data_IF_046326212128
#
_entry.id   IF_046326212128
#
_cell.length_a   1.000
_cell.length_b   1.000
_cell.length_c   1.000
_cell.angle_alpha   90.00
_cell.angle_beta   90.00
_cell.angle_gamma   90.00
#
_symmetry.space_group_name_H-M   'P 1'
#
loop_
_entity.id
_entity.type
_entity.pdbx_description
1 polymer ?
#
# COMPACT_ATOMS: atom_id res chain seq x y z
N UNK A 1 -6.20 45.82 -3.52
CA UNK A 1 -6.84 44.66 -2.53
C UNK A 1 -7.19 45.66 -1.64
N UNK A 2 -8.65 45.97 -1.43
CA UNK A 2 -10.05 46.34 -0.59
C UNK A 2 -10.62 45.38 0.25
N UNK A 3 -10.23 45.54 1.59
CA UNK A 3 -10.97 44.34 2.50
C UNK A 3 -12.03 44.73 2.58
N UNK A 4 -13.43 44.26 2.40
CA UNK A 4 -14.62 44.94 2.43
C UNK A 4 -15.29 44.49 3.82
N UNK A 5 -14.45 43.17 4.39
CA UNK A 5 -15.19 42.91 6.08
C UNK A 5 -13.73 41.98 6.36
N UNK A 6 -14.20 42.09 8.29
CA UNK A 6 -13.29 40.86 8.92
C UNK A 6 -14.19 40.19 9.56
N UNK A 7 -14.07 38.63 9.55
CA UNK A 7 -15.24 38.19 10.48
C UNK A 7 -13.98 37.22 11.89
N UNK A 8 -14.83 36.62 13.10
CA UNK A 8 -13.55 35.89 13.30
C UNK A 8 -14.36 34.47 13.49
N UNK A 9 -13.49 33.61 13.31
CA UNK A 9 -14.17 32.26 13.58
C UNK A 9 -14.48 31.77 15.12
N UNK A 10 -16.09 31.68 15.81
CA UNK A 10 -16.31 31.14 16.52
C UNK A 10 -16.61 29.62 16.73
N UNK A 11 -15.90 28.99 17.56
CA UNK A 11 -16.19 27.21 17.65
C UNK A 11 -18.14 27.00 17.80
N UNK A 12 -18.29 26.47 16.82
CA UNK A 12 -19.98 26.00 17.62
C UNK A 12 -20.33 25.29 18.47
N UNK A 13 -21.11 25.54 19.08
CA UNK A 13 -21.41 25.03 20.41
C UNK A 13 -22.03 23.35 19.87
N UNK A 14 -21.66 22.47 20.70
CA UNK A 14 -22.27 21.13 20.01
C UNK A 14 -23.06 20.65 21.17
N UNK A 15 -24.54 20.49 20.23
CA UNK A 15 -25.46 20.52 20.33
C UNK A 15 -26.27 20.46 20.10
N UNK A 16 -27.60 19.49 20.24
CA UNK A 16 -28.59 18.74 19.11
C UNK A 16 -28.75 20.01 17.74
N UNK A 17 -28.85 21.03 17.56
CA UNK A 17 -29.30 21.89 16.49
C UNK A 17 -28.14 21.78 15.54
N UNK A 18 -26.70 21.54 16.10
CA UNK A 18 -25.70 21.53 15.42
C UNK A 18 -25.63 20.04 14.39
N UNK A 19 -26.43 19.22 15.56
CA UNK A 19 -26.24 17.80 14.94
C UNK A 19 -27.32 17.40 13.45
N UNK A 20 -28.35 18.37 14.41
CA UNK A 20 -29.66 18.61 13.13
C UNK A 20 -29.53 19.38 11.48
N UNK A 21 -27.72 20.31 12.07
CA UNK A 21 -27.43 20.62 10.56
C UNK A 21 -26.51 20.34 9.96
N UNK A 22 -26.23 18.92 10.66
CA UNK A 22 -25.11 17.76 9.56
C UNK A 22 -26.33 16.71 9.71
N UNK A 23 -27.26 16.40 9.41
CA UNK A 23 -27.99 15.62 8.86
C UNK A 23 -28.79 14.75 10.13
N UNK A 24 -28.54 14.17 11.31
CA UNK A 24 -28.87 13.74 12.23
C UNK A 24 -29.67 14.52 13.25
N UNK A 25 -30.57 13.54 14.44
CA UNK A 25 -30.90 13.95 15.22
C UNK A 25 -31.20 14.48 16.33
N UNK A 26 -30.11 13.86 16.92
CA UNK A 26 -28.95 14.30 18.05
C UNK A 26 -28.05 14.53 18.03
N UNK A 27 -26.95 15.18 18.98
CA UNK A 27 -25.36 14.66 19.38
C UNK A 27 -25.26 13.30 19.41
N UNK A 28 -25.89 12.79 20.31
CA UNK A 28 -25.50 11.42 20.80
C UNK A 28 -25.36 10.73 19.34
N UNK A 29 -26.61 10.53 18.51
CA UNK A 29 -26.05 9.82 17.12
C UNK A 29 -24.96 10.44 16.17
N UNK A 30 -25.28 11.92 15.85
CA UNK A 30 -23.58 12.41 15.83
C UNK A 30 -21.96 11.54 15.83
N UNK A 31 -22.35 11.77 17.54
CA UNK A 31 -21.05 11.22 18.26
C UNK A 31 -20.71 9.77 17.55
N UNK A 32 -22.10 8.65 17.53
CA UNK A 32 -22.15 7.49 17.49
C UNK A 32 -21.44 7.12 16.37
N UNK A 33 -22.19 7.84 15.21
CA UNK A 33 -21.20 7.65 13.55
C UNK A 33 -20.27 8.13 13.56
N UNK A 34 -19.76 9.42 14.39
CA UNK A 34 -18.29 9.72 13.93
C UNK A 34 -17.13 8.50 14.95
N UNK A 35 -18.39 7.78 15.55
CA UNK A 35 -17.40 6.84 16.38
C UNK A 35 -17.29 5.70 15.45
N UNK A 36 -18.48 4.87 14.92
CA UNK A 36 -18.24 3.95 13.71
C UNK A 36 -17.50 4.42 12.92
N UNK A 37 -17.33 5.60 11.79
CA UNK A 37 -16.08 5.60 11.25
C UNK A 37 -14.97 5.73 11.31
N UNK A 38 -14.40 5.96 12.65
CA UNK A 38 -13.42 5.94 13.25
C UNK A 38 -13.13 4.20 13.37
N UNK A 39 -13.98 3.40 13.91
CA UNK A 39 -13.44 2.36 14.20
C UNK A 39 -13.12 1.64 13.09
N UNK A 40 -14.14 2.00 11.88
CA UNK A 40 -13.70 1.42 10.37
C UNK A 40 -12.83 1.61 9.83
N UNK A 41 -12.42 3.25 10.10
CA UNK A 41 -10.93 3.75 9.58
C UNK A 41 -9.92 2.98 10.20
N UNK A 42 -9.72 3.28 11.26
CA UNK A 42 -9.11 1.93 12.12
C UNK A 42 -8.79 0.67 11.79
N UNK A 43 -9.89 0.09 11.57
CA UNK A 43 -9.60 -1.29 11.41
C UNK A 43 -9.16 -1.83 10.08
N UNK A 44 -9.76 -0.65 9.02
CA UNK A 44 -8.93 -0.38 7.32
C UNK A 44 -7.31 -1.01 7.71
N UNK A 45 -7.19 0.36 8.51
CA UNK A 45 -5.45 0.07 8.98
C UNK A 45 -4.88 -0.58 10.02
N UNK A 46 -5.14 -1.22 10.86
CA UNK A 46 -4.61 -2.49 11.39
C UNK A 46 -4.81 -3.39 10.73
N UNK A 47 -6.14 -3.70 9.95
CA UNK A 47 -5.76 -5.10 8.32
C UNK A 47 -4.58 -4.88 7.23
N UNK A 48 -4.58 -3.58 6.99
CA UNK A 48 -3.31 -3.27 6.02
C UNK A 48 -2.30 -3.32 6.89
N UNK A 49 -2.11 -3.01 8.21
CA UNK A 49 -0.42 -3.49 8.53
C UNK A 49 -0.33 -4.91 8.68
N UNK A 50 -1.55 -5.88 9.51
CA UNK A 50 -1.48 -6.88 9.60
C UNK A 50 -1.28 -7.82 8.17
N UNK A 51 -1.79 -7.46 7.57
CA UNK A 51 -1.41 -7.79 6.03
C UNK A 51 0.01 -7.71 5.61
N UNK A 52 0.30 -6.33 5.41
CA UNK A 52 1.74 -6.01 5.52
C UNK A 52 2.56 -7.04 6.61
N UNK A 53 2.57 -6.80 7.36
CA UNK A 53 2.97 -8.21 8.17
C UNK A 53 3.48 -9.20 8.04
N UNK A 54 2.98 -9.95 7.90
CA UNK A 54 2.42 -11.64 7.26
C UNK A 54 3.27 -11.31 5.82
N UNK A 55 2.96 -10.27 5.17
CA UNK A 55 3.49 -10.60 3.56
C UNK A 55 5.07 -10.25 3.49
N UNK A 56 5.61 -9.60 4.49
CA UNK A 56 7.07 -8.99 4.82
C UNK A 56 7.74 -10.63 5.46
N UNK A 57 6.78 -11.64 6.32
CA UNK A 57 7.24 -12.54 6.58
C UNK A 57 7.28 -13.45 5.67
N UNK A 58 6.33 -13.72 4.52
CA UNK A 58 6.34 -14.66 3.69
C UNK A 58 7.01 -13.87 2.84
N UNK A 59 7.89 -13.12 2.32
CA UNK A 59 8.58 -12.46 1.61
C UNK A 59 10.01 -13.36 1.99
N UNK A 60 9.94 -13.18 3.01
CA UNK A 60 11.88 -13.30 3.83
C UNK A 60 11.97 -14.62 3.76
N UNK A 61 10.74 -15.90 4.26
CA UNK A 61 10.82 -16.93 4.75
C UNK A 61 11.45 -17.54 3.69
N UNK A 62 10.47 -17.10 2.01
CA UNK A 62 9.99 -17.85 1.21
C UNK A 62 10.88 -17.32 0.00
N UNK A 63 12.58 -18.08 -0.71
CA UNK A 63 12.84 -17.38 -1.82
C UNK A 63 12.92 -18.25 -2.39
N UNK A 64 12.72 -18.14 -4.01
CA UNK A 64 12.76 -18.79 -5.56
C UNK A 64 13.27 -18.15 -6.38
N UNK A 65 13.69 -18.78 -7.52
CA UNK A 65 13.98 -17.94 -8.94
C UNK A 65 12.70 -17.98 -9.26
N UNK A 66 12.65 -16.31 -9.92
CA UNK A 66 11.44 -15.94 -10.23
C UNK A 66 11.69 -16.21 -12.37
N UNK A 67 10.69 -16.31 -12.70
CA UNK A 67 10.50 -16.24 -14.02
C UNK A 67 10.52 -14.74 -14.63
N UNK A 68 11.91 -15.25 -15.07
CA UNK A 68 12.25 -13.55 -15.99
C UNK A 68 11.49 -12.78 -16.80
N UNK A 69 10.42 -13.67 -17.40
CA UNK A 69 9.96 -12.76 -18.24
C UNK A 69 8.67 -11.75 -17.36
N UNK A 70 7.98 -13.21 -16.65
CA UNK A 70 6.61 -12.24 -15.53
C UNK A 70 7.57 -11.21 -14.63
N UNK A 71 8.69 -11.35 -13.97
CA UNK A 71 9.96 -10.49 -13.44
C UNK A 71 9.84 -8.83 -14.28
N UNK A 72 10.27 -9.33 -15.25
CA UNK A 72 10.96 -7.97 -16.40
C UNK A 72 8.99 -7.30 -16.86
N UNK A 73 7.93 -8.37 -17.05
CA UNK A 73 6.42 -7.46 -17.43
C UNK A 73 5.78 -6.94 -16.30
N UNK A 74 6.80 -7.12 -14.83
CA UNK A 74 6.21 -6.81 -13.66
C UNK A 74 7.07 -5.68 -13.22
N UNK A 75 8.43 -5.23 -13.91
CA UNK A 75 8.98 -4.41 -13.35
C UNK A 75 8.60 -2.88 -14.41
N UNK A 76 8.24 -3.28 -15.50
CA UNK A 76 7.98 -2.48 -16.72
C UNK A 76 6.46 -1.62 -16.52
N UNK A 77 5.97 -2.33 -15.86
CA UNK A 77 4.32 -1.96 -16.08
C UNK A 77 4.35 -1.02 -14.67
N UNK A 78 5.17 -0.94 -13.56
CA UNK A 78 5.60 -0.40 -12.40
C UNK A 78 5.95 0.99 -12.96
N UNK A 79 7.13 0.61 -13.63
CA UNK A 79 8.02 1.69 -14.20
C UNK A 79 7.01 2.88 -14.87
N UNK A 80 6.71 2.08 -16.12
CA UNK A 80 5.61 3.02 -17.15
C UNK A 80 4.15 3.68 -15.97
N UNK A 81 4.00 3.19 -14.86
CA UNK A 81 3.08 4.16 -13.77
C UNK A 81 3.53 5.05 -13.32
N UNK A 82 5.32 4.98 -12.85
CA UNK A 82 5.74 5.67 -12.18
C UNK A 82 6.30 6.53 -13.05
N UNK A 83 6.40 6.70 -14.54
CA UNK A 83 7.08 7.86 -15.75
C UNK A 83 5.26 8.30 -15.87
N UNK A 84 4.29 7.72 -15.88
CA UNK A 84 2.96 8.86 -15.88
C UNK A 84 3.18 9.59 -14.75
N UNK A 85 2.88 9.06 -13.91
CA UNK A 85 2.33 9.77 -12.68
C UNK A 85 3.63 11.31 -12.48
N UNK A 86 5.25 10.87 -12.77
CA UNK A 86 5.74 12.10 -13.11
C UNK A 86 5.41 12.97 -14.02
N UNK A 87 5.24 12.38 -14.98
CA UNK A 87 4.98 13.58 -16.16
C UNK A 87 2.98 14.17 -15.74
N UNK A 88 2.04 13.15 -15.19
CA UNK A 88 0.77 13.80 -15.09
C UNK A 88 0.92 14.89 -13.81
N UNK A 89 1.48 14.97 -13.00
CA UNK A 89 1.16 14.65 -11.28
C UNK A 89 2.78 15.02 -11.18
N UNK A 90 3.71 16.12 -11.05
CA UNK A 90 5.14 16.12 -10.94
C UNK A 90 5.25 16.38 -9.46
N UNK A 91 4.35 17.24 -8.80
CA UNK A 91 4.47 17.41 -7.41
C UNK A 91 3.58 16.40 -6.60
N UNK A 92 3.63 15.14 -7.16
CA UNK A 92 3.09 14.25 -5.90
C UNK A 92 3.52 12.93 -6.05
N UNK A 93 5.00 13.13 -6.60
CA UNK A 93 5.81 12.12 -6.97
C UNK A 93 6.27 11.55 -5.23
N UNK A 94 6.68 10.54 -4.97
CA UNK A 94 6.49 10.21 -3.89
C UNK A 94 8.11 11.02 -2.92
N UNK A 95 7.98 11.38 -2.01
CA UNK A 95 9.48 11.99 -1.43
C UNK A 95 10.58 10.97 -1.66
N UNK A 96 10.85 10.10 -0.99
CA UNK A 96 11.58 9.40 -1.67
C UNK A 96 12.16 8.91 -2.35
N UNK A 97 11.66 9.24 -3.84
CA UNK A 97 12.03 9.43 -5.38
C UNK A 97 12.84 10.67 -5.51
N UNK A 98 12.02 11.45 -4.98
CA UNK A 98 12.44 12.95 -4.98
C UNK A 98 13.65 12.86 -5.05
N UNK A 99 14.71 13.71 -6.14
CA UNK A 99 16.36 13.92 -6.34
C UNK A 99 16.91 12.47 -6.47
N UNK A 100 16.24 11.59 -6.97
CA UNK A 100 17.10 10.52 -7.23
C UNK A 100 17.57 10.31 -8.70
N UNK A 101 18.16 9.80 -8.86
CA UNK A 101 18.46 9.42 -10.89
C UNK A 101 17.75 8.11 -11.23
N UNK A 102 17.41 8.32 -12.24
CA UNK A 102 16.52 6.97 -13.20
C UNK A 102 17.30 5.78 -13.06
N UNK A 103 18.64 5.54 -12.62
CA UNK A 103 19.18 4.30 -12.48
C UNK A 103 18.78 4.09 -11.08
N UNK A 104 18.61 4.96 -10.19
CA UNK A 104 18.75 4.48 -8.58
C UNK A 104 17.11 4.01 -8.69
N UNK A 105 16.43 4.71 -9.32
CA UNK A 105 14.72 4.64 -9.21
C UNK A 105 14.55 3.29 -9.51
N UNK A 106 15.02 3.24 -11.10
CA UNK A 106 14.88 1.88 -11.56
C UNK A 106 15.58 0.52 -10.43
N UNK A 107 16.62 0.74 -10.19
CA UNK A 107 17.34 0.09 -9.39
C UNK A 107 16.15 -0.53 -8.14
N UNK A 108 15.44 0.26 -7.44
CA UNK A 108 14.57 0.24 -6.85
C UNK A 108 13.29 -0.49 -6.84
N UNK A 109 12.91 -0.06 -8.20
CA UNK A 109 11.21 -0.86 -8.67
C UNK A 109 11.93 -1.88 -9.08
N UNK A 110 13.02 -2.50 -9.29
CA UNK A 110 13.35 -3.78 -9.84
C UNK A 110 13.11 -4.45 -8.48
N UNK A 111 13.74 -4.55 -7.23
CA UNK A 111 13.27 -4.90 -6.39
C UNK A 111 11.97 -4.82 -5.74
N UNK A 112 11.19 -3.85 -5.65
CA UNK A 112 9.62 -3.77 -5.38
C UNK A 112 8.65 -5.20 -6.61
N UNK A 113 9.45 -4.86 -8.01
CA UNK A 113 9.06 -5.99 -8.86
C UNK A 113 8.93 -6.95 -8.41
N UNK A 114 10.34 -7.70 -8.25
CA UNK A 114 10.66 -8.91 -7.86
C UNK A 114 10.06 -9.59 -6.37
N UNK A 115 9.58 -8.74 -5.49
CA UNK A 115 9.21 -9.01 -4.47
C UNK A 115 7.72 -9.23 -4.66
N UNK A 116 7.09 -8.50 -5.73
CA UNK A 116 5.63 -8.48 -6.01
C UNK A 116 5.12 -10.15 -6.97
N UNK A 117 5.95 -9.84 -7.81
CA UNK A 117 5.76 -11.06 -8.21
C UNK A 117 5.97 -12.55 -7.51
N UNK A 118 6.99 -12.27 -6.61
CA UNK A 118 7.60 -13.32 -5.80
C UNK A 118 5.86 -13.69 -5.04
N UNK A 119 5.43 -12.69 -4.18
CA UNK A 119 4.42 -12.59 -3.07
C UNK A 119 2.88 -13.53 -4.14
N UNK A 120 3.12 -12.46 -5.61
CA UNK A 120 1.78 -13.62 -6.03
C UNK A 120 1.98 -14.11 -6.56
N UNK A 121 2.48 -14.92 -7.32
CA UNK A 121 3.15 -16.47 -7.28
C UNK A 121 2.98 -16.84 -5.67
N UNK A 122 3.49 -16.83 -4.52
CA UNK A 122 3.23 -17.52 -3.62
C UNK A 122 2.04 -17.78 -2.75
N UNK A 123 0.89 -16.53 -3.07
CA UNK A 123 -0.29 -16.11 -3.19
C UNK A 123 -1.74 -16.82 -3.78
N UNK A 124 -0.82 -17.10 -4.93
CA UNK A 124 -1.79 -17.52 -5.95
C UNK A 124 -1.19 -19.35 -5.54
N UNK A 125 -0.68 -19.64 -5.31
CA UNK A 125 0.12 -21.03 -5.41
C UNK A 125 -0.96 -21.49 -4.30
N UNK A 126 -0.81 -21.10 -2.88
CA UNK A 126 -1.63 -21.10 -1.85
C UNK A 126 -2.90 -21.01 -1.97
N UNK A 127 -3.56 -20.06 -2.73
CA UNK A 127 -5.40 -20.31 -3.24
C UNK A 127 -5.41 -21.08 -4.06
N UNK A 128 -4.78 -21.91 -4.57
CA UNK A 128 -4.93 -22.92 -5.91
C UNK A 128 -4.70 -24.26 -5.11
N UNK A 129 -3.56 -24.49 -3.86
CA UNK A 129 -3.73 -25.64 -3.43
C UNK A 129 -5.10 -25.52 -2.37
N UNK A 130 -5.57 -24.66 -1.76
CA UNK A 130 -6.06 -24.68 -0.91
C UNK A 130 -7.63 -24.68 -1.48
N UNK A 131 -7.91 -24.20 -2.86
CA UNK A 131 -9.07 -23.75 -3.21
C UNK A 131 -9.83 -22.83 -2.47
N UNK A 132 -9.11 -21.73 -2.38
CA UNK A 132 -9.72 -20.25 -1.86
C UNK A 132 -9.92 -19.80 -3.25
N UNK A 133 -11.10 -19.45 -3.64
CA UNK A 133 -11.86 -18.92 -4.95
C UNK A 133 -12.48 -17.68 -4.87
N UNK A 134 -12.46 -16.87 -5.68
CA UNK A 134 -13.70 -15.61 -5.11
C UNK A 134 -14.77 -16.12 -6.03
N UNK A 135 -15.99 -15.93 -4.84
CA UNK A 135 -17.03 -16.27 -5.62
C UNK A 135 -17.66 -14.95 -6.51
N UNK A 136 -18.57 -15.49 -7.43
CA UNK A 136 -19.21 -14.45 -8.09
C UNK A 136 -19.90 -12.96 -7.46
N UNK A 137 -20.90 -13.50 -6.33
CA UNK A 137 -21.32 -13.02 -5.36
C UNK A 137 -20.26 -12.00 -4.99
N UNK A 138 -19.00 -12.16 -4.56
CA UNK A 138 -18.16 -11.09 -4.32
C UNK A 138 -17.70 -10.41 -5.42
N UNK A 139 -17.84 -11.01 -6.54
CA UNK A 139 -17.00 -10.16 -7.30
C UNK A 139 -18.21 -8.89 -7.86
N UNK A 140 -19.36 -9.28 -8.14
CA UNK A 140 -20.21 -8.45 -8.19
C UNK A 140 -20.40 -7.46 -7.06
N UNK A 141 -20.09 -7.67 -5.89
CA UNK A 141 -20.30 -6.64 -4.73
C UNK A 141 -18.76 -5.74 -5.46
N UNK A 142 -17.21 -6.37 -5.21
CA UNK A 142 -16.77 -5.55 -5.52
C UNK A 142 -17.24 -4.31 -6.72
N UNK A 143 -17.63 -5.03 -8.16
CA UNK A 143 -17.97 -4.33 -9.47
C UNK A 143 -18.99 -2.99 -9.00
N UNK A 144 -20.01 -3.27 -8.19
CA UNK A 144 -21.03 -2.44 -7.04
C UNK A 144 -20.07 -1.53 -6.27
N UNK A 145 -19.40 -1.49 -5.86
CA UNK A 145 -18.48 -0.62 -5.31
C UNK A 145 -17.89 0.70 -5.40
N UNK A 146 -17.65 -0.06 -6.93
CA UNK A 146 -16.28 0.82 -7.86
C UNK A 146 -17.47 1.22 -8.54
N UNK A 147 -18.52 1.45 -8.90
CA UNK A 147 -19.78 1.74 -9.58
C UNK A 147 -19.68 3.04 -8.63
N UNK A 148 -20.06 2.83 -7.57
CA UNK A 148 -20.36 4.00 -6.44
C UNK A 148 -19.56 5.01 -6.31
N UNK A 149 -18.07 4.46 -6.35
CA UNK A 149 -17.26 5.31 -6.40
C UNK A 149 -17.46 6.60 -7.73
N UNK A 150 -17.76 5.98 -8.77
CA UNK A 150 -17.77 6.81 -10.21
C UNK A 150 -19.13 7.55 -9.80
N UNK A 151 -20.21 8.19 -8.65
CA UNK A 151 -21.23 8.78 -8.91
C UNK A 151 -21.51 9.49 -10.18
N UNK A 152 -22.59 9.19 -11.25
CA UNK A 152 -23.43 9.36 -11.88
C UNK A 152 -22.69 8.60 -13.51
N UNK A 153 -21.88 7.76 -13.47
CA UNK A 153 -21.22 7.20 -14.46
C UNK A 153 -21.19 5.73 -14.15
N UNK A 154 -22.28 5.09 -13.00
CA UNK A 154 -22.87 3.61 -12.18
C UNK A 154 -22.63 3.12 -13.71
N UNK A 155 -23.74 3.47 -14.47
CA UNK A 155 -24.19 1.96 -15.74
C UNK A 155 -22.90 1.87 -16.99
N UNK A 156 -22.06 2.87 -16.99
CA UNK A 156 -21.24 2.80 -17.82
C UNK A 156 -20.12 1.60 -17.26
N UNK A 157 -19.88 1.83 -15.90
CA UNK A 157 -18.79 1.21 -14.84
C UNK A 157 -19.22 -0.02 -15.39
N UNK A 158 -20.71 -0.30 -14.92
CA UNK A 158 -20.97 -2.22 -14.65
C UNK A 158 -21.02 -2.72 -16.40
N UNK A 159 -20.93 -1.97 -17.43
CA UNK A 159 -21.67 -2.23 -18.92
C UNK A 159 -19.79 -2.62 -19.11
N UNK A 160 -18.90 -1.64 -18.81
CA UNK A 160 -17.04 -1.88 -18.64
C UNK A 160 -17.16 -2.99 -17.96
N UNK A 161 -17.09 -3.48 -16.91
CA UNK A 161 -17.32 -4.74 -16.34
C UNK A 161 -17.24 -6.00 -16.79
N UNK A 162 -19.01 -5.74 -17.54
CA UNK A 162 -19.39 -6.75 -17.90
C UNK A 162 -18.91 -7.45 -19.36
N UNK A 163 -18.07 -6.82 -20.03
CA UNK A 163 -18.21 -7.08 -21.49
C UNK A 163 -16.26 -6.35 -21.51
N UNK A 164 -15.67 -6.52 -20.39
CA UNK A 164 -14.24 -6.71 -20.68
C UNK A 164 -13.52 -7.44 -19.27
N UNK A 165 -13.49 -8.74 -19.52
CA UNK A 165 -12.96 -9.78 -19.31
C UNK A 165 -11.91 -9.55 -18.22
N UNK A 166 -10.85 -8.97 -18.71
CA UNK A 166 -9.31 -8.25 -18.26
C UNK A 166 -9.52 -7.61 -17.14
N UNK A 167 -10.40 -6.16 -17.09
CA UNK A 167 -10.87 -5.59 -15.86
C UNK A 167 -11.93 -6.00 -15.04
N UNK A 168 -12.67 -7.37 -15.14
CA UNK A 168 -13.07 -8.49 -13.96
C UNK A 168 -11.77 -9.17 -13.23
N UNK A 169 -10.59 -9.33 -14.55
CA UNK A 169 -10.18 -10.24 -13.55
C UNK A 169 -8.96 -9.10 -12.50
N UNK A 170 -8.21 -8.25 -12.83
CA UNK A 170 -8.34 -7.01 -12.20
C UNK A 170 -8.75 -6.73 -11.19
N UNK A 171 -10.12 -6.95 -10.96
CA UNK A 171 -10.52 -6.68 -9.60
C UNK A 171 -10.63 -7.76 -9.13
N UNK A 172 -10.24 -9.47 -9.92
CA UNK A 172 -10.53 -10.58 -9.13
C UNK A 172 -8.83 -10.40 -7.92
N UNK A 173 -8.21 -10.25 -8.82
CA UNK A 173 -6.37 -10.37 -7.60
C UNK A 173 -6.76 -9.92 -6.85
N UNK A 174 -6.93 -8.74 -6.21
CA UNK A 174 -6.94 -8.01 -4.76
C UNK A 174 -7.79 -8.72 -3.92
N UNK A 175 -9.07 -9.35 -4.58
CA UNK A 175 -9.86 -10.24 -3.68
C UNK A 175 -9.45 -11.41 -3.07
N UNK A 176 -8.74 -12.33 -4.42
CA UNK A 176 -7.95 -13.25 -4.33
C UNK A 176 -6.64 -13.09 -3.02
N UNK A 177 -6.05 -12.48 -3.28
CA UNK A 177 -4.85 -11.87 -1.83
C UNK A 177 -5.45 -11.69 -0.52
N UNK A 178 -6.61 -10.95 -0.90
CA UNK A 178 -7.51 -11.07 0.63
C UNK A 178 -8.01 -12.41 0.71
N UNK A 179 -8.44 -12.86 0.35
CA UNK A 179 -9.02 -14.38 0.89
C UNK A 179 -8.08 -15.49 1.42
N UNK A 180 -6.74 -15.24 0.53
CA UNK A 180 -5.88 -16.21 0.58
C UNK A 180 -5.00 -15.39 2.17
N UNK A 181 -4.80 -14.12 2.33
CA UNK A 181 -4.31 -13.87 3.41
C UNK A 181 -5.20 -14.12 4.57
N UNK A 182 -6.61 -14.23 4.58
CA UNK A 182 -7.62 -14.35 5.59
C UNK A 182 -7.25 -15.63 6.49
N UNK A 183 -7.14 -16.88 4.75
CA UNK A 183 -6.94 -18.12 5.26
C UNK A 183 -5.88 -18.84 5.35
N UNK A 184 -4.62 -17.45 5.63
CA UNK A 184 -3.62 -17.64 5.98
C UNK A 184 -3.21 -17.30 7.76
N UNK A 185 -4.35 -16.28 8.17
CA UNK A 185 -4.18 -15.66 9.14
C UNK A 185 -5.28 -16.74 10.17
N UNK A 186 -6.33 -17.20 9.79
CA UNK A 186 -7.37 -18.63 10.00
C UNK A 186 -6.16 -19.60 10.52
N UNK A 187 -5.24 -19.99 10.17
CA UNK A 187 -4.13 -21.08 10.69
C UNK A 187 -3.08 -20.49 11.38
N UNK A 188 -2.59 -18.92 11.18
CA UNK A 188 -1.91 -18.17 11.91
C UNK A 188 -1.82 -18.49 13.80
N UNK A 189 -0.91 -18.31 14.45
CA UNK A 189 -0.41 -17.96 16.04
C UNK A 189 -0.84 -16.27 15.61
N UNK A 190 -1.99 -15.74 16.31
CA UNK A 190 -2.00 -14.33 16.24
C UNK A 190 -2.32 -13.62 17.89
N UNK A 191 -1.31 -13.13 17.48
CA UNK A 191 -1.26 -12.13 19.22
C UNK A 191 -1.98 -10.97 19.09
N UNK A 192 -2.59 -10.42 19.97
CA UNK A 192 -3.30 -9.22 20.06
C UNK A 192 -2.38 -8.03 20.83
N UNK A 193 -1.63 -6.60 20.49
CA UNK A 193 -0.73 -5.68 21.00
C UNK A 193 -1.95 -4.18 20.71
N UNK A 194 -1.50 -4.00 22.00
CA UNK A 194 -2.10 -2.68 22.31
C UNK A 194 -0.87 -1.99 21.55
N UNK A 195 -1.46 -0.43 20.60
CA UNK A 195 -0.98 0.49 20.22
C UNK A 195 -1.22 1.73 20.89
N UNK A 196 -0.31 3.17 20.38
CA UNK A 196 -1.05 4.87 19.97
C UNK A 196 -1.47 4.41 19.19
N UNK A 197 -2.40 5.20 18.72
CA UNK A 197 -2.71 5.93 17.35
C UNK A 197 -1.88 6.43 16.63
N UNK A 198 -0.51 7.34 16.92
CA UNK A 198 0.53 7.59 16.36
C UNK A 198 1.33 6.46 15.97
N UNK A 199 1.51 5.85 16.42
CA UNK A 199 2.03 3.93 16.31
C UNK A 199 1.31 3.16 15.33
N UNK A 200 -0.13 3.56 15.05
CA UNK A 200 -0.83 2.50 14.21
C UNK A 200 -0.64 3.42 12.83
N UNK A 201 -0.11 4.75 12.90
CA UNK A 201 -0.30 5.80 11.81
C UNK A 201 0.72 5.78 11.25
N UNK A 202 1.42 5.62 12.10
CA UNK A 202 2.98 5.50 11.88
C UNK A 202 2.88 4.21 9.90
N UNK A 203 3.37 4.39 9.37
CA UNK A 203 3.62 3.91 8.03
C UNK A 203 5.03 3.20 8.42
N UNK A 204 4.52 1.76 9.00
CA UNK A 204 6.55 0.91 9.65
C UNK A 204 7.23 1.61 9.03
N UNK A 205 8.18 2.33 9.23
CA UNK A 205 9.54 2.78 8.69
C UNK A 205 10.06 1.22 8.59
N UNK A 206 10.16 1.60 6.75
CA UNK A 206 10.62 0.68 5.69
C UNK A 206 11.14 -0.76 6.20
N UNK A 207 9.89 -1.67 5.24
CA UNK A 207 10.10 -2.89 5.31
C UNK A 207 11.45 -2.42 4.76
N UNK A 208 12.70 -2.55 4.81
CA UNK A 208 13.88 -2.94 4.63
C UNK A 208 13.64 -3.97 3.10
N UNK A 209 12.95 -3.40 2.14
CA UNK A 209 13.39 -4.22 0.73
C UNK A 209 14.45 -4.70 0.84
N UNK A 210 15.42 -5.71 1.29
CA UNK A 210 16.62 -6.33 1.65
C UNK A 210 16.91 -6.21 0.29
N UNK A 211 17.54 -4.90 0.47
CA UNK A 211 18.57 -4.59 -0.39
C UNK A 211 20.04 -5.03 0.50
N UNK A 212 19.86 -5.33 1.40
CA UNK A 212 21.13 -6.15 2.49
C UNK A 212 21.45 -6.96 1.80
N UNK A 213 22.48 -7.20 0.48
CA UNK A 213 23.58 -7.72 0.13
C UNK A 213 24.57 -7.30 -0.79
N UNK A 214 23.69 -5.88 -1.69
CA UNK A 214 24.95 -6.03 -2.90
C UNK A 214 25.89 -4.48 -1.89
N UNK A 215 25.42 -3.61 -0.66
CA UNK A 215 25.82 -2.39 -0.50
C UNK A 215 26.79 -3.06 0.67
N UNK A 216 27.07 -4.34 1.07
CA UNK A 216 28.25 -4.48 2.54
C UNK A 216 29.35 -4.29 1.97
N UNK A 217 29.65 -5.21 0.42
CA UNK A 217 30.99 -5.46 0.06
C UNK A 217 31.17 -3.91 -0.72
N UNK A 218 30.71 -3.00 -1.13
CA UNK A 218 31.46 -1.83 -0.97
C UNK A 218 31.94 -1.12 0.44
N UNK A 219 31.79 -1.25 1.18
CA UNK A 219 32.24 -0.27 2.54
C UNK A 219 33.25 -1.48 3.18
N UNK A 220 33.43 -2.30 3.13
CA UNK A 220 34.47 -3.13 3.33
C UNK A 220 35.56 -3.09 2.57
N UNK A 221 35.49 -2.95 1.08
CA UNK A 221 36.44 -2.52 0.30
C UNK A 221 36.80 -1.07 -0.03
N UNK A 222 36.10 -0.22 0.37
CA UNK A 222 36.51 1.39 1.15
C UNK A 222 37.79 1.18 1.81
N UNK A 223 36.68 0.72 3.23
CA UNK A 223 37.86 0.94 4.55
C UNK A 223 39.02 0.19 4.32
N UNK A 224 39.41 -0.45 3.93
CA UNK A 224 40.28 -1.59 3.62
C UNK A 224 41.21 -0.70 2.41
N UNK A 225 41.19 -0.03 1.81
CA UNK A 225 41.76 0.68 0.55
C UNK A 225 42.82 2.03 1.72
N UNK A 226 41.24 2.71 2.88
CA UNK A 226 41.77 3.96 3.02
C UNK A 226 43.08 3.60 4.45
N UNK A 227 42.46 2.29 5.09
CA UNK A 227 43.39 1.51 5.81
C UNK A 227 45.24 1.53 5.50
N UNK A 228 45.30 0.94 4.21
CA UNK A 228 46.12 1.02 3.65
C UNK A 228 47.48 1.95 3.07
N UNK A 229 46.88 2.85 2.43
CA UNK A 229 47.49 4.14 2.42
C UNK A 229 47.73 5.01 3.19
N UNK A 230 47.21 4.99 4.58
CA UNK A 230 47.28 5.63 5.73
C UNK A 230 48.92 4.98 6.25
N UNK A 231 48.99 4.13 5.94
CA UNK A 231 50.46 3.29 6.84
C UNK A 231 51.39 3.63 6.09
N UNK A 232 51.96 3.99 5.03
CA UNK A 232 52.44 4.08 3.84
C UNK A 232 53.77 5.40 3.96
N UNK A 233 53.74 6.39 4.62
CA UNK A 233 53.88 7.68 4.55
C UNK A 233 54.34 8.10 6.13
N UNK A 234 54.97 7.26 6.60
CA UNK A 234 55.82 7.99 7.77
C UNK A 234 56.63 7.52 8.50
N UNK A 235 57.86 7.68 7.42
CA UNK A 235 59.42 7.14 8.05
C UNK A 235 60.27 7.20 6.50
N UNK A 236 61.26 8.29 7.09
CA UNK A 236 62.69 9.02 6.49
C UNK A 236 62.11 10.29 5.89
#
# INVERSE_FOLDING_TARGET
>A
VVVKEIRETIPAEINDEMAKKMGVESVDELRKNIRESQVQELNSISRMRLKRDLLDILDKEHKFELPEGIYEEQFDAIWAEFERRREDNPDQIDEDDKGKSDEELKAQYRIIAERMVRLGLLLSEIGRVNEVVVSPEELNRAVMQEAQRHKGKEKEIFAYYKDNSQALQALQSPLLEDKVVDFILELADISEREVTLEELMEYPEKSEINTGDANQQKSKKRKSVKKISSKKNKSD
#
